data_IF_133263526482
#
_entry.id   IF_133263526482
#
_cell.length_a   1.000
_cell.length_b   1.000
_cell.length_c   1.000
_cell.angle_alpha   90.00
_cell.angle_beta   90.00
_cell.angle_gamma   90.00
#
_symmetry.space_group_name_H-M   'P 1'
#
loop_
_entity.id
_entity.type
_entity.pdbx_description
1 polymer ?
#
# COMPACT_ATOMS: atom_id res chain seq x y z
N UNK A 1 14.46 -11.06 23.34
CA UNK A 1 13.38 -11.08 23.10
C UNK A 1 12.86 -9.76 24.19
N UNK A 2 12.18 -8.78 23.99
CA UNK A 2 11.51 -8.31 25.34
C UNK A 2 10.19 -8.80 25.73
N UNK A 3 9.80 -8.41 27.03
CA UNK A 3 8.67 -9.11 26.96
C UNK A 3 7.37 -8.27 26.80
N UNK A 4 5.74 -8.89 26.85
CA UNK A 4 4.80 -8.00 26.58
C UNK A 4 4.73 -6.97 27.96
N UNK A 5 5.20 -7.40 29.12
CA UNK A 5 4.95 -5.94 30.73
C UNK A 5 6.20 -5.38 30.20
N UNK A 6 7.48 -5.27 29.86
CA UNK A 6 8.40 -4.42 29.81
C UNK A 6 7.91 -3.50 28.19
N UNK A 7 7.12 -4.22 27.12
CA UNK A 7 6.62 -2.94 26.19
C UNK A 7 5.27 -2.15 26.88
N UNK A 8 4.59 -3.04 27.91
CA UNK A 8 3.43 -2.28 28.08
C UNK A 8 4.11 -0.80 28.80
N UNK A 9 5.27 -1.32 29.75
CA UNK A 9 6.03 0.12 30.61
C UNK A 9 6.51 0.76 29.72
N UNK A 10 7.37 0.54 28.50
CA UNK A 10 7.72 1.39 27.34
C UNK A 10 6.71 2.42 27.14
N UNK A 11 5.76 1.55 26.45
CA UNK A 11 4.45 2.59 25.70
C UNK A 11 4.31 3.41 26.76
N UNK A 12 3.76 3.08 28.34
CA UNK A 12 3.47 4.50 29.13
C UNK A 12 4.53 5.53 28.95
N UNK A 13 6.18 5.27 28.97
CA UNK A 13 6.68 5.94 29.54
C UNK A 13 7.08 6.67 28.34
N UNK A 14 6.99 6.06 26.87
CA UNK A 14 7.24 6.98 25.81
C UNK A 14 5.86 8.24 25.83
N UNK A 15 4.63 7.48 26.29
CA UNK A 15 3.52 9.08 26.15
C UNK A 15 3.44 9.50 27.51
N UNK A 16 4.58 9.72 28.72
CA UNK A 16 4.98 10.36 29.80
C UNK A 16 4.10 10.18 30.92
N UNK A 17 3.24 9.41 31.18
CA UNK A 17 2.30 8.87 31.65
C UNK A 17 2.43 7.92 32.85
N UNK A 18 2.17 8.46 34.27
CA UNK A 18 2.13 7.49 35.36
C UNK A 18 1.09 6.47 35.35
N UNK A 19 1.67 5.66 36.07
CA UNK A 19 1.25 4.19 36.31
C UNK A 19 -0.49 4.19 36.32
N UNK A 20 -1.01 5.30 37.33
CA UNK A 20 -2.40 5.88 37.57
C UNK A 20 -2.80 6.46 36.68
N UNK A 21 -2.28 7.23 36.00
CA UNK A 21 -3.20 7.79 34.40
C UNK A 21 -3.37 6.83 33.39
N UNK A 22 -1.98 5.85 33.49
CA UNK A 22 -2.12 4.54 32.21
C UNK A 22 -3.24 3.71 32.77
N UNK A 23 -3.57 3.42 34.02
CA UNK A 23 -4.27 2.23 34.09
C UNK A 23 -5.95 2.89 33.89
N UNK A 24 -5.39 4.08 34.21
CA UNK A 24 -7.44 4.82 33.86
C UNK A 24 -8.08 4.54 32.69
N UNK A 25 -6.58 4.48 31.53
CA UNK A 25 -6.77 4.40 30.39
C UNK A 25 -7.79 2.82 29.63
N UNK A 26 -7.16 2.04 31.09
CA UNK A 26 -7.56 0.67 30.69
C UNK A 26 -8.42 0.30 31.53
N UNK A 27 -9.13 1.01 32.57
CA UNK A 27 -10.34 0.99 33.14
C UNK A 27 -9.94 0.31 34.57
N UNK A 28 -8.57 0.25 34.88
CA UNK A 28 -7.98 -0.91 35.99
C UNK A 28 -7.20 0.36 37.10
N UNK A 29 -7.19 -0.53 38.34
CA UNK A 29 -6.55 -0.12 39.11
C UNK A 29 -5.11 0.53 39.11
N UNK A 30 -4.42 1.34 39.86
CA UNK A 30 -3.02 1.39 39.65
C UNK A 30 -2.09 0.26 39.67
N UNK A 31 -2.90 -0.47 41.03
CA UNK A 31 -1.97 -1.95 41.28
C UNK A 31 -2.48 -3.21 40.44
N UNK A 32 -3.35 -2.80 39.26
CA UNK A 32 -3.87 -3.99 38.53
C UNK A 32 -2.52 -3.72 37.01
N UNK A 33 -2.36 -1.87 36.86
CA UNK A 33 -1.52 -1.90 36.32
C UNK A 33 -0.38 -1.91 36.56
N UNK A 34 0.59 -2.07 37.88
CA UNK A 34 1.81 -2.82 38.44
C UNK A 34 2.15 -3.82 38.06
N UNK A 35 1.18 -4.73 38.52
CA UNK A 35 0.96 -6.04 37.92
C UNK A 35 1.35 -6.17 37.15
N UNK A 36 0.54 -5.52 35.79
CA UNK A 36 0.43 -5.98 34.58
C UNK A 36 1.71 -5.47 33.99
N UNK A 37 2.68 -4.70 34.20
CA UNK A 37 3.86 -3.98 34.33
C UNK A 37 5.45 -4.72 34.93
N UNK A 38 4.94 -5.38 35.98
CA UNK A 38 5.65 -6.42 36.56
C UNK A 38 5.65 -7.97 36.00
N UNK A 39 4.72 -8.02 35.33
CA UNK A 39 4.92 -9.38 34.56
C UNK A 39 4.16 -10.89 35.64
N UNK A 40 3.62 -9.89 36.88
CA UNK A 40 2.24 -11.07 37.66
C UNK A 40 1.31 -11.50 37.19
N UNK A 41 0.71 -10.89 36.34
CA UNK A 41 -0.59 -10.90 35.77
C UNK A 41 -0.22 -10.19 34.57
N UNK A 42 -1.44 -11.44 33.35
CA UNK A 42 -1.06 -10.85 32.12
C UNK A 42 -2.61 -9.91 31.93
N UNK A 43 -2.36 -8.84 31.19
CA UNK A 43 -4.08 -7.81 30.79
C UNK A 43 -4.84 -8.93 30.08
N UNK A 44 -6.44 -8.55 30.24
CA UNK A 44 -7.25 -9.17 29.18
C UNK A 44 -7.38 -8.41 28.56
N UNK A 45 -8.48 -8.98 27.14
CA UNK A 45 -8.80 -8.28 25.54
C UNK A 45 -9.47 -6.98 26.16
N UNK A 46 -10.31 -6.67 26.93
CA UNK A 46 -11.18 -5.80 27.23
C UNK A 46 -10.12 -4.70 27.83
N UNK A 47 -9.37 -4.58 28.47
CA UNK A 47 -7.86 -3.71 28.74
C UNK A 47 -7.23 -3.34 27.69
N UNK A 48 -6.64 -4.71 26.61
CA UNK A 48 -6.05 -4.61 25.51
C UNK A 48 -7.22 -3.89 24.32
N UNK A 49 -8.64 -3.56 24.40
CA UNK A 49 -9.35 -3.02 23.56
C UNK A 49 -9.33 -1.30 24.18
N UNK A 50 -9.44 -1.03 25.24
CA UNK A 50 -9.58 0.35 25.85
C UNK A 50 -8.18 0.88 25.64
N UNK A 51 -7.25 0.05 25.87
CA UNK A 51 -5.63 1.10 25.73
C UNK A 51 -5.88 1.38 23.67
N UNK A 52 -6.58 0.05 23.02
CA UNK A 52 -6.41 0.35 21.51
C UNK A 52 -7.34 1.89 21.18
N UNK A 53 -8.20 2.02 21.80
CA UNK A 53 -9.13 3.06 21.86
C UNK A 53 -8.48 4.52 22.18
N UNK A 54 -7.32 4.20 23.63
CA UNK A 54 -6.84 5.39 23.71
C UNK A 54 -5.54 6.09 22.69
N UNK A 55 -5.61 5.09 21.59
CA UNK A 55 -4.32 5.64 20.77
C UNK A 55 -3.34 4.42 21.29
N UNK A 56 -2.68 3.62 21.65
CA UNK A 56 -1.91 2.62 22.74
C UNK A 56 -1.60 1.84 21.40
N UNK A 57 -0.11 1.57 20.77
CA UNK A 57 0.12 0.36 19.81
C UNK A 57 0.14 -0.94 20.61
N UNK A 58 -1.25 -1.82 20.33
CA UNK A 58 -1.07 -3.19 20.69
C UNK A 58 -0.37 -3.89 19.94
N UNK A 59 -0.10 -3.69 18.90
CA UNK A 59 0.40 -4.44 17.80
C UNK A 59 1.58 -4.53 18.63
N UNK A 60 1.94 -3.52 18.79
CA UNK A 60 3.50 -3.29 19.29
C UNK A 60 3.78 -4.57 20.72
N UNK A 61 2.45 -3.79 21.53
CA UNK A 61 2.51 -4.57 22.95
C UNK A 61 2.23 -6.01 22.78
N UNK A 62 1.86 -6.45 21.34
CA UNK A 62 1.74 -8.13 21.35
C UNK A 62 2.98 -8.71 20.94
N UNK A 63 3.42 -8.25 19.60
CA UNK A 63 4.68 -9.05 18.81
C UNK A 63 6.04 -8.54 19.39
N UNK A 64 5.54 -7.11 19.77
CA UNK A 64 7.26 -6.31 19.39
C UNK A 64 7.18 -5.73 18.24
N UNK A 65 6.47 -5.73 17.27
CA UNK A 65 6.74 -4.96 16.18
C UNK A 65 5.76 -3.43 16.38
N UNK A 66 6.57 -2.25 15.71
CA UNK A 66 5.70 -1.29 15.59
C UNK A 66 5.26 -1.11 14.76
N UNK A 67 3.75 -0.59 14.74
CA UNK A 67 3.15 -0.17 13.68
C UNK A 67 3.36 1.11 13.20
N UNK A 68 4.01 1.85 13.81
CA UNK A 68 4.05 3.02 13.99
C UNK A 68 6.13 2.79 14.04
N UNK A 69 6.58 2.30 12.45
CA UNK A 69 8.16 2.70 12.85
C UNK A 69 7.90 4.17 12.77
N UNK A 70 9.07 4.82 13.31
CA UNK A 70 9.06 6.07 13.02
C UNK A 70 9.09 6.30 11.24
N UNK A 71 7.90 7.32 10.50
CA UNK A 71 8.27 7.71 9.21
C UNK A 71 9.84 8.34 9.02
N UNK A 72 10.22 8.26 8.05
CA UNK A 72 11.18 8.75 7.59
C UNK A 72 10.89 10.59 7.29
N UNK A 73 11.74 11.67 7.40
CA UNK A 73 11.17 12.96 7.00
C UNK A 73 10.39 12.90 5.56
N UNK A 74 11.01 12.05 4.55
CA UNK A 74 10.32 12.15 3.47
C UNK A 74 9.15 11.17 3.30
N UNK A 75 9.03 10.27 4.02
CA UNK A 75 8.21 9.52 3.96
C UNK A 75 6.32 10.51 4.75
N UNK A 76 7.03 11.04 6.21
CA UNK A 76 6.23 12.29 6.70
C UNK A 76 5.99 13.05 5.86
N UNK A 77 6.90 13.95 4.88
CA UNK A 77 6.44 14.95 3.82
C UNK A 77 5.78 14.63 3.26
N UNK A 78 6.12 13.61 2.25
CA UNK A 78 4.94 12.50 1.39
C UNK A 78 3.39 12.47 2.27
N UNK A 79 3.10 11.92 2.88
CA UNK A 79 1.94 11.67 3.78
C UNK A 79 1.47 12.92 3.66
N UNK A 80 2.24 14.23 4.26
CA UNK A 80 1.28 15.09 4.77
C UNK A 80 0.93 16.50 3.25
N UNK A 81 1.75 16.23 2.73
CA UNK A 81 1.26 16.74 1.11
C UNK A 81 0.15 15.88 0.23
N UNK A 82 0.39 13.99 0.07
CA UNK A 82 -0.83 13.97 0.25
C UNK A 82 -2.40 14.24 0.67
N UNK A 83 -2.30 14.03 2.04
CA UNK A 83 -3.13 14.36 2.88
C UNK A 83 -4.28 15.82 2.38
N UNK A 84 -3.23 16.58 1.85
CA UNK A 84 -3.73 18.37 1.51
C UNK A 84 -4.66 18.01 0.04
N UNK A 85 -3.93 17.29 -0.63
CA UNK A 85 -4.56 17.03 -2.06
C UNK A 85 -5.78 16.99 -2.07
N UNK A 86 -6.73 17.60 -3.84
CA UNK A 86 -7.86 16.89 -3.81
C UNK A 86 -7.75 15.42 -4.45
N UNK A 87 -8.66 15.40 -5.00
CA UNK A 87 -8.88 13.71 -5.67
C UNK A 87 -8.29 13.53 -6.84
N UNK A 88 -8.17 14.51 -7.88
CA UNK A 88 -7.32 14.82 -8.90
C UNK A 88 -5.41 14.40 -8.54
N UNK A 89 -5.28 15.12 -7.53
CA UNK A 89 -3.79 15.58 -7.05
C UNK A 89 -3.25 14.37 -6.56
N UNK A 90 -4.71 13.26 -5.79
CA UNK A 90 -4.39 12.36 -4.95
C UNK A 90 -4.32 10.93 -6.08
N UNK A 91 -5.29 11.19 -7.07
CA UNK A 91 -4.87 10.46 -8.43
C UNK A 91 -3.76 10.61 -9.23
N UNK A 92 -2.93 11.33 -9.21
CA UNK A 92 -1.64 11.77 -9.76
C UNK A 92 -0.51 11.09 -8.88
N UNK A 93 -0.65 11.33 -7.92
CA UNK A 93 0.53 10.46 -6.89
C UNK A 93 0.47 9.28 -7.11
N UNK A 94 -1.13 8.75 -6.69
CA UNK A 94 -0.95 7.30 -7.13
C UNK A 94 -0.80 6.21 -8.15
N UNK A 95 -0.97 7.46 -8.98
CA UNK A 95 -0.73 6.55 -10.60
C UNK A 95 0.81 6.80 -11.04
N UNK A 96 1.61 7.95 -10.52
CA UNK A 96 3.11 7.83 -10.27
C UNK A 96 3.88 6.93 -9.65
N UNK A 97 3.41 6.76 -8.76
CA UNK A 97 3.49 5.46 -7.78
C UNK A 97 3.72 4.24 -8.12
N UNK A 98 2.52 4.05 -8.79
CA UNK A 98 1.92 2.49 -9.48
C UNK A 98 2.82 2.44 -10.72
N UNK A 99 3.23 3.59 -11.12
CA UNK A 99 4.33 3.53 -12.60
C UNK A 99 5.24 3.49 -12.51
N UNK A 100 5.89 3.79 -11.42
CA UNK A 100 7.18 3.46 -11.11
C UNK A 100 7.96 2.46 -10.52
N UNK A 101 6.77 1.68 -9.36
CA UNK A 101 6.51 0.28 -8.71
C UNK A 101 6.47 -0.58 -9.95
N UNK A 102 5.62 -0.58 -10.72
CA UNK A 102 5.27 -1.57 -12.22
C UNK A 102 6.04 -1.47 -12.96
N UNK A 103 7.23 -1.18 -12.45
CA UNK A 103 8.83 -1.21 -13.50
C UNK A 103 9.43 -2.57 -13.61
N UNK A 104 9.47 -3.60 -12.62
CA UNK A 104 9.79 -5.17 -12.64
C UNK A 104 9.32 -6.17 -13.24
N UNK A 105 8.04 -5.96 -13.78
CA UNK A 105 7.42 -7.06 -14.70
C UNK A 105 7.10 -6.69 -15.92
N UNK A 106 7.94 -6.01 -17.00
CA UNK A 106 7.65 -6.11 -18.77
C UNK A 106 9.34 -6.38 -18.87
N UNK A 107 9.62 -7.15 -19.27
CA UNK A 107 10.47 -7.55 -20.68
C UNK A 107 10.20 -6.34 -20.83
N UNK A 108 11.88 -5.22 -21.98
CA UNK A 108 11.23 -4.97 -22.60
C UNK A 108 11.03 -5.37 -24.34
N UNK A 109 10.35 -6.41 -25.01
CA UNK A 109 10.42 -6.72 -26.37
C UNK A 109 9.33 -5.37 -26.80
N UNK A 110 9.82 -4.84 -27.74
CA UNK A 110 9.29 -3.96 -29.28
C UNK A 110 8.21 -4.16 -29.32
N UNK A 111 6.87 -3.62 -28.42
CA UNK A 111 5.51 -3.57 -28.74
C UNK A 111 5.71 -2.37 -30.09
N UNK A 112 6.09 -2.88 -31.48
CA UNK A 112 5.76 -2.03 -32.97
C UNK A 112 4.09 -2.37 -32.76
N UNK A 113 3.50 -1.25 -32.31
CA UNK A 113 1.87 -1.17 -32.55
C UNK A 113 1.38 -1.50 -33.93
N UNK A 114 0.91 -2.90 -33.67
CA UNK A 114 0.83 -3.56 -34.87
C UNK A 114 -1.05 -3.36 -35.07
N UNK A 115 -1.23 -2.47 -36.12
CA UNK A 115 -2.98 -2.17 -36.58
C UNK A 115 -3.31 -3.03 -37.46
N UNK A 116 -4.26 -4.26 -37.22
CA UNK A 116 -5.04 -5.11 -37.28
C UNK A 116 -6.48 -4.46 -38.27
N UNK A 117 -6.76 -3.90 -39.00
CA UNK A 117 -8.10 -3.89 -39.88
C UNK A 117 -8.65 -4.79 -40.40
N UNK A 118 -9.71 -5.25 -40.49
CA UNK A 118 -10.35 -6.21 -40.77
C UNK A 118 -11.91 -5.82 -41.69
N UNK A 119 -12.12 -6.52 -42.76
CA UNK A 119 -13.06 -6.23 -43.40
C UNK A 119 -13.12 -5.48 -44.76
N UNK A 120 -14.15 -5.57 -45.45
CA UNK A 120 -13.82 -4.75 -47.24
C UNK A 120 -13.71 -3.29 -46.79
N UNK A 121 -11.96 -3.15 -46.60
CA UNK A 121 -11.99 -1.83 -45.86
C UNK A 121 -10.97 -1.65 -47.54
N UNK A 122 -10.76 -0.11 -48.15
CA UNK A 122 -9.58 0.24 -48.72
C UNK A 122 -8.59 0.82 -47.74
N UNK A 123 -7.40 0.31 -48.25
CA UNK A 123 -5.86 0.78 -47.01
C UNK A 123 -4.87 1.72 -48.02
N UNK A 124 -5.03 2.98 -47.77
CA UNK A 124 -4.15 4.48 -48.02
C UNK A 124 -3.35 4.90 -47.44
N UNK A 125 -1.92 4.40 -47.54
CA UNK A 125 -0.88 5.16 -46.81
C UNK A 125 -0.29 6.56 -47.37
N UNK A 126 -0.32 6.74 -46.58
CA UNK A 126 0.79 8.49 -47.10
C UNK A 126 2.06 8.70 -46.44
N UNK A 127 3.63 8.45 -46.95
CA UNK A 127 4.69 8.60 -46.30
C UNK A 127 5.48 7.38 -46.83
N UNK A 128 6.57 7.44 -45.95
CA UNK A 128 7.81 6.56 -46.38
C UNK A 128 7.34 5.37 -45.82
N UNK A 129 7.33 4.12 -46.39
CA UNK A 129 7.70 3.13 -45.58
C UNK A 129 8.68 2.26 -45.48
N UNK A 130 8.71 2.28 -44.22
CA UNK A 130 10.26 1.36 -43.96
C UNK A 130 9.93 -0.44 -43.42
N UNK A 131 9.97 -1.07 -44.40
CA UNK A 131 9.99 -2.81 -44.63
C UNK A 131 9.17 -2.98 -45.44
N UNK A 132 9.58 -4.38 -45.49
CA UNK A 132 9.21 -4.85 -46.66
C UNK A 132 7.63 -5.65 -46.68
N UNK A 133 6.47 -4.79 -47.45
CA UNK A 133 5.52 -4.66 -47.84
C UNK A 133 5.01 -6.14 -48.51
N UNK A 134 4.63 -7.52 -47.73
CA UNK A 134 4.18 -8.66 -48.74
C UNK A 134 2.83 -7.71 -49.29
N UNK A 135 3.10 -7.64 -50.89
CA UNK A 135 1.85 -7.04 -51.60
C UNK A 135 0.84 -7.75 -51.78
N UNK A 136 -0.81 -7.41 -51.67
CA UNK A 136 -1.88 -8.00 -51.63
C UNK A 136 -2.18 -9.44 -52.50
N UNK A 137 -2.02 -10.09 -51.59
CA UNK A 137 -2.42 -11.36 -52.38
C UNK A 137 -3.99 -11.97 -52.84
N UNK A 138 -3.81 -10.95 -53.88
CA UNK A 138 -5.25 -11.43 -54.98
C UNK A 138 -5.41 -12.81 -55.35
N UNK A 139 -6.37 -13.79 -53.80
CA UNK A 139 -6.75 -14.90 -54.07
C UNK A 139 -8.01 -14.65 -55.23
N UNK A 140 -7.57 -15.24 -56.60
CA UNK A 140 -8.79 -15.66 -57.73
C UNK A 140 -9.31 -16.57 -56.90
N UNK A 141 -10.94 -16.25 -56.93
CA UNK A 141 -11.83 -16.82 -56.15
C UNK A 141 -12.82 -17.20 -57.05
N UNK A 142 -12.38 -18.11 -58.35
CA UNK A 142 -13.37 -18.46 -59.62
C UNK A 142 -15.17 -19.03 -58.84
N UNK A 143 -15.86 -18.22 -59.00
CA UNK A 143 -17.03 -18.51 -58.60
C UNK A 143 -17.59 -19.01 -60.25
N UNK A 144 -17.75 -20.53 -59.90
CA UNK A 144 -18.81 -20.91 -61.30
C UNK A 144 -19.89 -20.44 -61.32
N UNK A 145 -20.48 -20.14 -62.16
CA UNK A 145 -22.15 -19.67 -62.28
C UNK A 145 -22.99 -20.84 -62.89
N UNK A 146 -23.55 -21.28 -61.92
CA UNK A 146 -24.86 -22.38 -62.50
C UNK A 146 -25.43 -21.67 -63.99
#
# INVERSE_FOLDING_TARGET
MMEFNERLKLERKRLGLSQEKFAALGGVTRDTQMNYENGSRKPDSAYLTAMAVAGIDVLFLLTGESSNAPLTKDESDLLEGFRSLDIRGKAGVLGMIFGLTSGSESSPGARTPAMNIKGNVGHQIHGDVFGTIKGVVMGNKIVKKK
#
